data_IF_166924217841
#
_entry.id   IF_166924217841
#
_cell.length_a   1.000
_cell.length_b   1.000
_cell.length_c   1.000
_cell.angle_alpha   90.00
_cell.angle_beta   90.00
_cell.angle_gamma   90.00
#
_symmetry.space_group_name_H-M   'P 1'
#
loop_
_entity.id
_entity.type
_entity.pdbx_description
1 polymer ?
#
# COMPACT_ATOMS: atom_id res chain seq x y z
N UNK A 1 15.13 -17.52 15.10
CA UNK A 1 14.25 -17.84 13.66
C UNK A 1 12.88 -18.63 13.35
N UNK A 2 11.77 -17.86 13.17
CA UNK A 2 10.66 -18.69 13.09
C UNK A 2 10.35 -18.95 12.03
N UNK A 3 10.05 -19.86 11.55
CA UNK A 3 10.49 -20.26 9.68
C UNK A 3 8.88 -19.79 9.75
N UNK A 4 8.76 -18.93 8.89
CA UNK A 4 7.96 -18.63 7.91
C UNK A 4 7.82 -19.47 6.76
N UNK A 5 6.53 -20.57 7.02
CA UNK A 5 5.93 -20.89 5.78
C UNK A 5 5.16 -20.29 4.45
N UNK A 6 6.43 -19.85 3.66
CA UNK A 6 5.84 -18.89 2.20
C UNK A 6 4.83 -20.05 1.91
N UNK A 7 3.54 -20.12 2.26
CA UNK A 7 1.97 -20.97 1.34
C UNK A 7 2.34 -19.88 -0.55
N UNK A 8 2.47 -21.05 -1.21
CA UNK A 8 2.22 -19.95 -2.49
C UNK A 8 0.86 -19.90 -2.87
N UNK A 9 0.40 -18.56 -3.32
CA UNK A 9 0.02 -18.38 -3.91
C UNK A 9 -1.73 -19.29 -4.44
N UNK A 10 -1.04 -20.21 -5.69
CA UNK A 10 -1.49 -21.00 -6.40
C UNK A 10 -2.40 -22.35 -5.62
N UNK A 11 -1.79 -22.46 -4.24
CA UNK A 11 -1.99 -23.40 -3.20
C UNK A 11 -2.91 -23.29 -2.19
N UNK A 12 -3.82 -21.85 -2.46
CA UNK A 12 -4.86 -21.32 -1.34
C UNK A 12 -5.88 -21.91 -1.97
N UNK A 13 -6.71 -22.05 -1.03
CA UNK A 13 -8.21 -22.83 -1.24
C UNK A 13 -8.90 -21.61 -0.99
N UNK A 14 -8.81 -20.18 -0.59
CA UNK A 14 -10.06 -19.10 -0.65
C UNK A 14 -9.15 -17.62 -1.49
N UNK A 15 -9.86 -17.34 -2.03
CA UNK A 15 -9.08 -15.62 -2.76
C UNK A 15 -8.83 -15.13 -1.30
N UNK A 16 -8.91 -14.95 -0.16
CA UNK A 16 -8.43 -14.27 0.69
C UNK A 16 -7.11 -14.72 1.15
N UNK A 17 -6.95 -16.11 0.91
CA UNK A 17 -5.59 -16.92 1.43
C UNK A 17 -4.66 -16.32 0.46
N UNK A 18 -5.40 -16.75 -0.73
CA UNK A 18 -4.23 -16.45 -1.97
C UNK A 18 -3.91 -14.51 -2.29
N UNK A 19 -4.75 -13.63 -2.03
CA UNK A 19 -4.78 -12.29 -1.52
C UNK A 19 -3.25 -11.54 -0.50
N UNK A 20 -3.72 -12.59 0.45
CA UNK A 20 -2.78 -12.60 1.95
C UNK A 20 -1.07 -13.16 1.45
N UNK A 21 -1.31 -13.97 0.45
CA UNK A 21 -0.05 -14.83 0.10
C UNK A 21 0.81 -13.83 -1.00
N UNK A 22 -0.11 -13.40 -1.87
CA UNK A 22 -0.05 -12.14 -2.55
C UNK A 22 1.17 -11.10 -2.19
N UNK A 23 0.34 -10.43 -1.09
CA UNK A 23 0.89 -9.25 -0.44
C UNK A 23 1.90 -9.55 0.63
N UNK A 24 1.95 -10.82 0.81
CA UNK A 24 2.96 -11.12 1.43
C UNK A 24 4.60 -11.43 0.70
N UNK A 25 4.41 -11.96 -0.19
CA UNK A 25 5.45 -11.81 -1.51
C UNK A 25 5.85 -10.34 -2.08
N UNK A 26 4.65 -9.57 -2.15
CA UNK A 26 5.12 -8.25 -2.22
C UNK A 26 6.21 -7.82 -1.74
N UNK A 27 5.70 -7.73 0.28
CA UNK A 27 6.77 -7.12 1.32
C UNK A 27 7.82 -7.83 1.37
N UNK A 28 8.22 -9.23 1.08
CA UNK A 28 9.23 -9.29 0.53
C UNK A 28 9.99 -9.29 -0.43
N UNK A 29 9.57 -8.39 -1.67
CA UNK A 29 10.42 -7.89 -2.69
C UNK A 29 10.68 -9.25 -3.79
N UNK A 30 9.37 -10.14 -3.78
CA UNK A 30 9.15 -10.88 -4.63
C UNK A 30 8.84 -10.69 -6.45
N UNK A 31 9.67 -10.53 -7.14
CA UNK A 31 9.99 -10.23 -8.55
C UNK A 31 8.91 -11.13 -9.34
N UNK A 32 8.61 -12.50 -9.00
CA UNK A 32 7.61 -13.61 -9.63
C UNK A 32 6.04 -13.02 -9.44
N UNK A 33 5.62 -11.71 -8.14
CA UNK A 33 4.78 -11.76 -8.18
C UNK A 33 3.67 -12.06 -9.16
N UNK A 34 3.98 -10.74 -10.37
CA UNK A 34 3.37 -10.51 -11.33
C UNK A 34 2.93 -11.44 -12.44
N UNK A 35 4.25 -12.18 -12.79
CA UNK A 35 3.56 -13.84 -13.67
C UNK A 35 2.88 -14.56 -13.21
N UNK A 36 3.25 -14.90 -11.67
CA UNK A 36 2.44 -15.73 -11.08
C UNK A 36 1.09 -15.45 -10.37
N UNK A 37 0.80 -14.77 -10.20
CA UNK A 37 -0.52 -14.07 -9.54
C UNK A 37 -1.31 -13.12 -10.03
N UNK A 38 -0.57 -12.37 -11.32
CA UNK A 38 -1.68 -11.72 -12.39
C UNK A 38 -1.78 -11.84 -13.64
N UNK A 39 -2.80 -11.46 -14.24
CA UNK A 39 -3.25 -11.51 -15.90
C UNK A 39 -2.86 -10.59 -16.25
N UNK A 40 -2.25 -10.81 -17.34
CA UNK A 40 -1.11 -9.23 -18.34
C UNK A 40 -2.22 -8.31 -18.02
N UNK A 41 -3.37 -8.11 -18.44
CA UNK A 41 -4.12 -6.66 -18.42
C UNK A 41 -4.46 -6.33 -17.02
N UNK A 42 -3.59 -7.09 -15.53
CA UNK A 42 -3.89 -6.65 -14.32
C UNK A 42 -3.39 -5.00 -14.43
N UNK A 43 -4.50 -4.42 -13.48
CA UNK A 43 -4.06 -3.14 -13.29
C UNK A 43 -4.49 -2.94 -11.63
N UNK A 44 -3.94 -1.81 -10.90
CA UNK A 44 -4.10 -1.45 -9.60
C UNK A 44 -4.10 -0.04 -9.82
N UNK A 45 -5.31 0.12 -8.22
CA UNK A 45 -5.40 1.52 -7.69
C UNK A 45 -5.45 1.56 -6.45
N UNK A 46 -4.78 2.49 -6.00
CA UNK A 46 -5.26 3.02 -4.34
C UNK A 46 -5.03 4.49 -4.34
N UNK A 47 -5.86 5.21 -3.46
CA UNK A 47 -6.22 6.76 -3.39
C UNK A 47 -4.80 7.37 -3.72
N UNK A 48 -4.04 7.14 -3.42
CA UNK A 48 -2.69 8.02 -3.79
C UNK A 48 -2.37 7.81 -5.21
N UNK A 49 -2.47 6.56 -5.92
CA UNK A 49 -1.91 6.92 -7.50
C UNK A 49 -3.17 7.74 -8.46
N UNK A 50 -4.03 8.25 -7.55
CA UNK A 50 -5.09 9.26 -8.48
C UNK A 50 -4.00 10.73 -8.21
N UNK A 51 -2.48 10.76 -7.49
CA UNK A 51 -1.62 11.99 -7.30
C UNK A 51 -0.84 11.95 -8.58
N UNK A 52 -0.04 10.45 -8.61
CA UNK A 52 1.13 10.34 -9.41
C UNK A 52 0.91 9.86 -10.87
N UNK A 53 -0.49 9.79 -11.07
CA UNK A 53 -1.06 9.22 -12.90
C UNK A 53 -1.29 10.13 -13.37
N UNK A 54 -1.23 10.29 -14.21
CA UNK A 54 -2.22 11.04 -15.26
C UNK A 54 -3.66 10.94 -15.06
N UNK A 55 -4.38 12.21 -15.54
CA UNK A 55 -5.76 12.34 -14.98
C UNK A 55 -6.55 11.23 -15.87
N UNK A 56 -6.22 10.83 -17.02
CA UNK A 56 -7.00 10.35 -17.99
C UNK A 56 -6.73 8.43 -17.73
N UNK A 57 -5.73 8.55 -16.96
CA UNK A 57 -5.47 6.98 -16.35
C UNK A 57 -6.25 6.51 -14.73
N UNK A 58 -7.21 7.62 -14.56
CA UNK A 58 -8.09 7.62 -13.07
C UNK A 58 -6.98 6.92 -11.94
N UNK A 59 -5.84 7.11 -11.47
CA UNK A 59 -5.26 6.48 -10.92
C UNK A 59 -5.04 5.20 -10.76
N UNK A 60 -5.21 4.41 -12.58
CA UNK A 60 -5.00 3.10 -12.63
C UNK A 60 -3.50 3.20 -12.74
N UNK A 61 -2.86 2.04 -12.45
CA UNK A 61 -1.66 1.66 -12.75
C UNK A 61 -1.79 0.07 -13.97
N UNK A 62 -0.81 -0.07 -14.41
CA UNK A 62 -1.07 -1.24 -15.19
C UNK A 62 0.51 -2.41 -15.10
N UNK A 63 0.10 -3.61 -15.09
CA UNK A 63 0.72 -4.74 -15.10
C UNK A 63 2.14 -4.61 -14.28
N UNK A 64 3.22 -5.27 -14.58
CA UNK A 64 4.06 -5.68 -13.91
C UNK A 64 4.52 -4.49 -13.33
N UNK A 65 4.38 -3.06 -13.61
CA UNK A 65 4.85 -2.01 -13.16
C UNK A 65 3.93 -1.44 -12.19
N UNK A 66 2.61 -1.98 -11.66
CA UNK A 66 1.65 -1.74 -11.12
C UNK A 66 1.91 -2.66 -9.15
N UNK A 67 2.67 -3.76 -9.67
CA UNK A 67 3.32 -4.48 -8.62
C UNK A 67 4.17 -4.55 -8.06
N UNK A 68 5.16 -3.81 -8.83
CA UNK A 68 6.55 -3.74 -7.88
C UNK A 68 6.62 -2.52 -7.39
N UNK A 69 5.94 -1.09 -8.21
CA UNK A 69 5.68 0.20 -7.68
C UNK A 69 4.91 -0.36 -6.28
N UNK A 70 3.73 -0.84 -5.88
CA UNK A 70 2.98 -1.66 -4.71
C UNK A 70 3.85 -1.77 -3.69
N UNK A 71 4.99 -3.28 -4.34
CA UNK A 71 5.90 -3.65 -3.71
C UNK A 71 6.87 -2.60 -3.04
N UNK A 72 7.55 -1.70 -3.83
CA UNK A 72 8.37 -1.01 -2.92
C UNK A 72 7.64 0.23 -2.17
N UNK A 73 6.62 0.36 -2.36
CA UNK A 73 5.51 1.10 -0.96
C UNK A 73 5.69 -0.18 0.07
N UNK A 74 5.46 -1.06 0.28
CA UNK A 74 5.50 -1.95 1.57
C UNK A 74 6.50 -2.41 1.92
N UNK A 75 7.26 -2.36 1.01
CA UNK A 75 9.22 -2.44 1.91
C UNK A 75 9.05 -0.99 2.31
N UNK A 76 8.24 0.29 1.95
CA UNK A 76 9.32 1.24 2.92
C UNK A 76 8.41 1.38 4.03
N UNK A 77 6.99 0.82 3.92
CA UNK A 77 6.08 1.07 5.06
C UNK A 77 6.86 0.05 6.14
N UNK A 78 7.65 -1.52 5.72
CA UNK A 78 8.02 -2.03 6.69
C UNK A 78 9.45 -1.19 7.04
N UNK A 79 10.62 -0.42 6.65
CA UNK A 79 11.34 0.31 7.37
C UNK A 79 10.71 1.36 7.69
N UNK A 80 10.01 2.22 8.08
CA UNK A 80 9.39 3.47 8.08
C UNK A 80 8.67 3.50 10.11
N UNK A 81 8.13 1.73 10.04
CA UNK A 81 7.71 1.36 11.36
C UNK A 81 8.91 0.66 11.75
N UNK A 82 8.26 0.28 13.22
CA UNK A 82 9.13 -1.27 13.70
C UNK A 82 8.76 -2.41 13.66
N UNK A 83 7.22 -2.09 13.42
CA UNK A 83 6.25 -3.08 13.40
C UNK A 83 4.75 -2.70 12.53
N UNK A 84 4.79 -3.19 11.38
CA UNK A 84 3.59 -3.46 10.79
C UNK A 84 2.62 -4.82 10.81
N UNK A 85 1.38 -4.35 11.17
CA UNK A 85 0.53 -5.94 11.06
C UNK A 85 -1.06 -5.25 9.98
N UNK A 86 -1.34 -6.45 9.82
CA UNK A 86 -2.82 -6.45 9.08
C UNK A 86 -4.17 -7.18 9.70
N UNK A 87 -4.73 -6.51 10.38
CA UNK A 87 -5.62 -7.43 11.39
C UNK A 87 -6.98 -7.43 10.48
N UNK A 88 -7.51 -8.43 10.25
CA UNK A 88 -8.82 -8.99 8.94
C UNK A 88 -10.07 -8.33 9.87
N UNK A 89 -10.76 -7.74 9.33
CA UNK A 89 -12.66 -7.36 10.02
C UNK A 89 -13.35 -7.98 8.98
N UNK A 90 -13.33 -8.20 7.88
CA UNK A 90 -14.36 -9.07 7.15
C UNK A 90 -13.76 -9.27 5.45
N UNK A 91 -14.06 -10.14 5.41
CA UNK A 91 -14.29 -10.75 4.10
C UNK A 91 -15.16 -11.38 2.44
N UNK A 92 -15.76 -10.84 2.09
CA UNK A 92 -16.86 -11.30 1.50
C UNK A 92 -15.73 -11.80 -0.52
N UNK A 93 -16.26 -13.58 -0.13
CA UNK A 93 -15.75 -13.73 -1.78
C UNK A 93 -17.00 -14.55 -2.60
N UNK A 94 -16.77 -13.62 -4.32
CA UNK A 94 -17.66 -14.67 -4.69
C UNK A 94 -17.12 -15.48 -6.10
N UNK A 95 -17.54 -15.92 -6.93
CA UNK A 95 -16.35 -16.63 -8.05
C UNK A 95 -15.36 -15.38 -8.52
N UNK A 96 -15.83 -14.59 -8.85
CA UNK A 96 -14.34 -13.34 -9.41
C UNK A 96 -14.04 -12.52 -8.50
N UNK A 97 -14.91 -12.21 -7.22
CA UNK A 97 -14.20 -11.03 -6.53
C UNK A 97 -14.00 -11.55 -5.38
N UNK A 98 -13.20 -10.84 -4.69
CA UNK A 98 -13.48 -10.61 -2.53
C UNK A 98 -13.26 -9.42 -2.56
N UNK A 99 -13.95 -8.84 -1.80
CA UNK A 99 -13.97 -7.70 -0.85
C UNK A 99 -13.33 -7.81 0.28
N UNK A 100 -12.00 -6.86 0.34
CA UNK A 100 -11.72 -7.73 1.95
C UNK A 100 -11.45 -6.31 2.66
N UNK A 101 -11.92 -6.14 3.61
CA UNK A 101 -11.82 -5.49 5.16
C UNK A 101 -10.69 -5.50 5.78
N UNK A 102 -9.89 -4.81 6.01
CA UNK A 102 -9.05 -4.85 6.99
C UNK A 102 -8.12 -3.75 7.44
N UNK A 103 -7.34 -3.99 8.92
CA UNK A 103 -6.72 -2.53 9.57
C UNK A 103 -5.69 -3.04 9.46
N UNK A 104 -4.92 -2.00 8.58
CA UNK A 104 -3.34 -1.87 8.54
C UNK A 104 -3.16 -1.08 10.44
N UNK A 105 -2.12 -1.48 10.99
CA UNK A 105 -1.35 -0.94 11.69
C UNK A 105 0.25 -0.62 11.64
N UNK A 106 0.62 0.17 12.06
CA UNK A 106 2.26 0.70 12.23
C UNK A 106 2.56 1.39 13.64
N UNK A 107 3.61 0.37 14.26
CA UNK A 107 3.85 1.21 15.75
C UNK A 107 5.27 0.78 15.47
N UNK A 108 5.52 1.55 16.38
CA UNK A 108 7.08 2.45 17.00
C UNK A 108 7.82 3.08 15.88
N UNK A 109 7.27 4.65 15.07
CA UNK A 109 7.22 4.65 13.76
C UNK A 109 9.08 5.30 13.92
N UNK A 110 10.04 5.30 12.56
CA UNK A 110 10.75 5.39 12.46
C UNK A 110 11.62 6.24 11.79
N UNK A 111 11.93 8.08 12.06
CA UNK A 111 12.58 8.62 11.17
C UNK A 111 11.09 9.14 10.32
N UNK A 112 11.43 10.46 9.83
CA UNK A 112 10.71 10.60 8.77
C UNK A 112 9.44 10.12 7.93
N UNK A 113 8.17 10.38 8.21
CA UNK A 113 7.06 9.26 7.29
C UNK A 113 5.76 9.74 7.25
N UNK A 114 5.29 10.02 5.94
CA UNK A 114 3.86 10.28 5.42
C UNK A 114 3.72 11.61 5.62
N UNK A 115 4.91 12.69 5.26
CA UNK A 115 4.97 14.07 5.41
C UNK A 115 5.06 14.57 6.69
N UNK A 116 5.31 14.09 7.82
CA UNK A 116 5.79 14.33 9.00
C UNK A 116 6.86 14.38 9.28
N UNK A 117 8.19 15.30 9.72
CA UNK A 117 9.42 15.50 9.95
C UNK A 117 9.36 14.65 11.57
N UNK A 118 10.75 14.19 11.92
CA UNK A 118 11.10 13.47 13.04
C UNK A 118 10.79 14.33 14.38
N UNK A 119 10.31 13.78 15.34
CA UNK A 119 10.16 14.84 16.35
C UNK A 119 8.40 14.99 16.34
N UNK A 120 7.83 15.55 15.19
CA UNK A 120 6.39 15.84 14.69
C UNK A 120 5.50 14.76 15.71
N UNK A 121 6.43 13.28 16.08
CA UNK A 121 5.00 12.47 16.43
C UNK A 121 5.43 11.47 17.58
N UNK A 122 4.46 11.44 18.81
CA UNK A 122 4.71 11.10 19.67
C UNK A 122 5.31 9.48 19.85
N UNK A 123 6.48 9.52 20.77
CA UNK A 123 7.25 8.80 20.72
C UNK A 123 6.30 7.07 21.26
N UNK A 124 6.72 6.02 20.80
CA UNK A 124 5.80 5.07 21.37
C UNK A 124 4.61 5.36 20.74
N UNK A 125 4.15 5.61 19.56
CA UNK A 125 2.46 5.17 19.03
C UNK A 125 2.65 4.55 18.24
N UNK A 126 0.98 4.03 18.51
CA UNK A 126 0.37 2.82 17.36
C UNK A 126 -1.00 3.92 16.79
N UNK A 127 -0.43 3.64 15.30
CA UNK A 127 -1.72 4.06 14.12
C UNK A 127 -2.41 2.93 13.65
N UNK A 128 -3.52 3.41 13.37
CA UNK A 128 -4.76 2.23 12.77
C UNK A 128 -5.24 2.97 11.21
N UNK A 129 -5.22 2.23 10.21
CA UNK A 129 -5.75 2.83 8.93
C UNK A 129 -6.67 1.57 8.83
N UNK A 130 -7.80 2.01 8.27
CA UNK A 130 -8.71 0.75 7.86
C UNK A 130 -8.75 1.37 6.71
N UNK A 131 -8.52 0.11 5.68
CA UNK A 131 -8.94 -0.52 4.30
C UNK A 131 -9.56 -1.75 4.02
N UNK A 132 -10.45 -1.04 2.73
CA UNK A 132 -11.23 -1.75 1.83
C UNK A 132 -10.44 -1.95 0.44
N UNK A 133 -10.40 -2.86 0.39
CA UNK A 133 -9.37 -3.92 -1.70
C UNK A 133 -10.79 -4.94 -1.74
N UNK A 134 -11.22 -4.30 -2.84
CA UNK A 134 -11.77 -4.85 -4.10
C UNK A 134 -10.72 -5.62 -5.22
N UNK A 135 -10.70 -6.81 -4.64
CA UNK A 135 -9.78 -7.91 -5.88
C UNK A 135 -10.89 -8.69 -7.01
N UNK A 136 -10.42 -8.32 -8.20
CA UNK A 136 -11.14 -9.65 -9.32
C UNK A 136 -10.40 -10.31 -9.54
N UNK A 137 -10.83 -11.47 -10.02
CA UNK A 137 -10.11 -12.92 -10.44
C UNK A 137 -10.47 -12.94 -11.89
N UNK A 138 -9.68 -13.59 -12.46
CA UNK A 138 -10.18 -13.97 -13.78
C UNK A 138 -8.98 -15.42 -14.07
N UNK A 139 -9.43 -16.25 -14.53
CA UNK A 139 -8.84 -17.56 -14.42
C UNK A 139 -7.83 -18.15 -13.29
N UNK A 140 -8.25 -18.22 -11.97
CA UNK A 140 -7.60 -18.32 -11.03
C UNK A 140 -6.37 -16.94 -10.91
N UNK A 141 -5.83 -15.93 -11.23
CA UNK A 141 -5.22 -14.68 -11.13
C UNK A 141 -6.18 -13.22 -10.80
N UNK A 142 -5.24 -12.86 -10.13
CA UNK A 142 -5.96 -11.30 -9.94
C UNK A 142 -5.60 -10.39 -11.18
N UNK A 143 -6.73 -9.89 -11.67
CA UNK A 143 -6.90 -8.59 -12.82
C UNK A 143 -7.33 -7.58 -12.36
N UNK A 144 -7.39 -7.20 -11.41
CA UNK A 144 -7.90 -5.46 -11.25
C UNK A 144 -8.20 -5.81 -9.33
N UNK A 145 -7.30 -4.48 -8.85
CA UNK A 145 -7.25 -3.99 -7.51
C UNK A 145 -7.81 -2.84 -7.57
N UNK A 146 -8.62 -2.72 -6.32
CA UNK A 146 -8.96 -1.18 -6.21
C UNK A 146 -9.12 -0.96 -4.87
N UNK A 147 -8.30 -0.19 -4.06
CA UNK A 147 -8.64 0.33 -2.76
C UNK A 147 -8.93 1.61 -2.24
N UNK A 148 -9.52 1.37 -1.37
CA UNK A 148 -9.99 2.50 -0.48
C UNK A 148 -9.18 2.34 1.14
N UNK A 149 -9.10 3.51 1.52
CA UNK A 149 -8.24 3.74 3.01
C UNK A 149 -8.49 4.71 3.69
N UNK A 150 -8.78 4.93 5.02
CA UNK A 150 -9.07 6.03 6.27
C UNK A 150 -7.84 6.95 6.40
N UNK A 151 -7.46 7.36 4.97
CA UNK A 151 -6.06 7.89 5.29
C UNK A 151 -6.52 9.29 6.45
N UNK A 152 -7.52 9.85 6.88
CA UNK A 152 -7.70 10.92 7.29
C UNK A 152 -7.46 10.94 8.95
N UNK A 153 -8.48 9.53 8.79
CA UNK A 153 -8.09 8.71 10.81
C UNK A 153 -6.83 8.64 10.70
N UNK A 154 -5.86 7.89 10.04
CA UNK A 154 -4.32 7.65 10.10
C UNK A 154 -3.54 8.88 10.19
N UNK A 155 -3.93 10.17 9.66
CA UNK A 155 -3.36 11.42 9.72
C UNK A 155 -3.73 11.68 11.42
N UNK A 156 -4.74 11.58 11.67
CA UNK A 156 -5.71 12.25 12.91
C UNK A 156 -4.68 11.80 14.45
N UNK A 157 -4.43 10.36 14.11
CA UNK A 157 -3.48 9.35 15.24
C UNK A 157 -2.44 9.79 15.28
N UNK A 158 -1.64 10.19 14.10
CA UNK A 158 -0.15 10.37 13.68
C UNK A 158 -0.17 11.74 14.08
N UNK A 159 -0.75 12.39 14.06
CA UNK A 159 -0.91 14.24 14.60
C UNK A 159 -1.40 14.32 16.03
N UNK A 160 -1.60 13.35 16.55
CA UNK A 160 -2.38 13.48 18.14
C UNK A 160 -3.75 14.23 18.12
N UNK A 161 -4.77 14.16 17.29
CA UNK A 161 -5.82 15.14 16.78
C UNK A 161 -4.98 16.78 16.48
N UNK A 162 -3.89 16.84 16.30
CA UNK A 162 -3.54 18.49 16.07
C UNK A 162 -3.63 18.72 15.19
N UNK A 163 -4.62 19.80 14.74
CA UNK A 163 -4.97 20.03 13.06
C UNK A 163 -4.09 20.58 12.11
N UNK A 164 -3.20 21.57 12.93
CA UNK A 164 -2.30 22.28 12.01
C UNK A 164 -1.12 21.19 11.30
N UNK A 165 -1.14 20.52 12.52
CA UNK A 165 0.00 19.16 11.69
C UNK A 165 -0.26 18.26 11.20
N UNK A 166 -1.83 18.06 10.91
CA UNK A 166 -2.12 17.17 10.10
C UNK A 166 -2.46 17.90 8.83
N UNK A 167 -2.91 18.84 8.70
CA UNK A 167 -2.94 19.99 6.93
C UNK A 167 -1.60 19.91 6.78
N UNK A 168 -0.24 20.31 7.30
CA UNK A 168 0.81 20.25 7.17
C UNK A 168 1.04 18.89 6.57
N UNK A 169 1.09 17.87 7.34
CA UNK A 169 1.48 16.60 6.73
C UNK A 169 0.80 15.82 5.56
N UNK A 170 -0.38 16.28 5.33
CA UNK A 170 -1.42 15.76 4.22
C UNK A 170 -0.87 16.91 2.82
N UNK A 171 -0.35 18.20 3.30
CA UNK A 171 0.39 19.24 2.36
C UNK A 171 1.32 18.55 1.63
N UNK A 172 2.72 18.01 2.44
CA UNK A 172 4.02 17.84 2.41
C UNK A 172 3.89 16.47 1.65
N UNK A 173 2.61 15.60 1.95
CA UNK A 173 2.38 14.19 1.14
C UNK A 173 1.88 14.36 -0.29
N UNK A 174 0.97 15.50 -0.02
CA UNK A 174 0.25 15.20 -1.17
C UNK A 174 1.38 16.07 -2.76
N UNK A 175 2.72 17.08 -2.13
CA UNK A 175 3.05 17.73 -2.99
C UNK A 175 4.47 16.78 -3.19
N UNK A 176 4.75 15.72 -2.58
CA UNK A 176 5.58 14.51 -2.49
C UNK A 176 5.14 13.52 -3.75
N UNK A 177 3.83 13.24 -3.46
CA UNK A 177 3.23 12.30 -4.26
C UNK A 177 3.29 12.84 -6.05
N UNK A 178 2.36 13.97 -5.89
CA UNK A 178 2.51 14.89 -7.32
C UNK A 178 3.90 15.04 -7.79
N UNK A 179 4.64 14.93 -7.02
CA UNK A 179 6.41 15.53 -7.27
C UNK A 179 6.55 14.09 -8.43
N UNK A 180 6.58 12.83 -7.76
CA UNK A 180 7.02 11.64 -9.15
C UNK A 180 5.91 11.25 -10.06
N UNK A 181 5.17 11.89 -10.35
CA UNK A 181 4.66 11.98 -11.92
C UNK A 181 5.28 12.18 -13.05
N UNK A 182 6.74 12.51 -13.00
CA UNK A 182 7.46 12.74 -14.10
C UNK A 182 8.60 11.79 -14.00
N UNK A 183 8.64 10.96 -13.05
CA UNK A 183 9.04 9.70 -12.83
C UNK A 183 8.66 8.33 -13.69
N UNK A 184 7.06 8.12 -13.37
CA UNK A 184 5.80 7.72 -14.16
C UNK A 184 6.13 7.65 -15.25
N UNK A 185 5.81 9.02 -16.04
CA UNK A 185 6.27 9.35 -17.07
C UNK A 185 7.00 8.81 -17.90
N UNK A 186 8.15 8.47 -17.55
CA UNK A 186 9.27 8.27 -17.87
C UNK A 186 9.52 6.98 -18.07
N UNK A 187 8.62 5.97 -16.96
CA UNK A 187 8.65 4.67 -17.16
C UNK A 187 9.77 4.44 -15.77
N UNK A 188 10.02 5.41 -14.84
CA UNK A 188 10.69 4.96 -13.46
C UNK A 188 9.84 4.88 -12.18
N UNK A 189 10.07 4.01 -11.54
CA UNK A 189 9.37 3.53 -10.36
C UNK A 189 9.32 4.85 -9.53
N UNK A 190 8.42 5.68 -9.24
CA UNK A 190 8.07 6.14 -8.24
C UNK A 190 9.05 6.00 -7.02
N UNK A 191 9.75 6.95 -6.57
CA UNK A 191 10.69 6.90 -5.08
C UNK A 191 9.97 6.44 -4.19
N UNK A 192 10.25 5.79 -3.18
CA UNK A 192 9.57 5.32 -2.08
C UNK A 192 9.43 6.54 -1.28
N UNK A 193 8.72 7.17 -0.47
CA UNK A 193 8.45 7.82 0.58
C UNK A 193 10.02 8.10 1.52
N UNK A 194 10.48 9.25 1.03
CA UNK A 194 11.88 9.18 1.54
C UNK A 194 12.07 9.57 2.94
N UNK A 195 11.28 9.95 3.44
CA UNK A 195 10.75 10.56 4.77
C UNK A 195 12.21 11.48 4.88
N UNK A 196 12.79 11.70 4.00
CA UNK A 196 13.81 13.17 4.14
C UNK A 196 13.87 14.01 2.93
N UNK A 197 12.72 14.34 2.07
CA UNK A 197 12.02 15.41 1.28
C UNK A 197 12.31 17.02 1.53
N UNK A 198 12.14 16.50 2.99
CA UNK A 198 11.71 18.40 3.52
C UNK A 198 12.96 18.89 4.13
N UNK A 199 14.00 18.48 4.03
CA UNK A 199 15.10 19.11 4.53
C UNK A 199 15.89 20.26 3.71
#
# INVERSE_FOLDING_TARGET
MNEVKVIKATESTSKLEFAKAMVNRMFAGDKDVFKDCCTEDYRHRTPEFHMINPVEKQGWMDGEFAVETMSRYFRADGNGWKNVQITDKSAVETEDLLVWEFIWSGEFPIGAYAGFLEGERREGMRVEMRVVEYWRFRDGKVCEIDAVNDSLAYYYDMADGNWDLIVKAIDNNVAWWSGQRDNILKGEYPIPDPGKVFD
#
